data_IF_622805146453
#
_entry.id   IF_622805146453
#
_cell.length_a   1.000
_cell.length_b   1.000
_cell.length_c   1.000
_cell.angle_alpha   90.00
_cell.angle_beta   90.00
_cell.angle_gamma   90.00
#
_symmetry.space_group_name_H-M   'P 1'
#
loop_
_entity.id
_entity.type
_entity.pdbx_description
1 polymer ?
#
# COMPACT_ATOMS: atom_id res chain seq x y z
N UNK A 1 8.25 -27.90 21.00
CA UNK A 1 7.49 -26.77 20.33
C UNK A 1 9.36 -25.35 19.92
N UNK A 2 9.17 -24.99 19.29
CA UNK A 2 9.97 -23.83 18.14
C UNK A 2 9.42 -22.87 18.97
N UNK A 3 10.66 -21.86 19.46
CA UNK A 3 9.95 -20.73 20.02
C UNK A 3 9.46 -19.85 19.40
N UNK A 4 8.15 -19.54 19.28
CA UNK A 4 8.11 -18.22 18.61
C UNK A 4 8.91 -17.12 18.37
N UNK A 5 8.76 -16.67 17.62
CA UNK A 5 9.33 -15.14 17.40
C UNK A 5 9.46 -14.22 17.46
N UNK A 6 10.25 -13.22 18.19
CA UNK A 6 9.99 -11.81 18.85
C UNK A 6 9.57 -11.42 17.59
N UNK A 7 8.47 -10.01 17.52
CA UNK A 7 8.29 -8.69 16.96
C UNK A 7 7.97 -7.28 17.41
N UNK A 8 8.87 -6.53 16.45
CA UNK A 8 9.00 -5.26 16.84
C UNK A 8 8.04 -4.28 15.74
N UNK A 9 7.00 -3.73 16.39
CA UNK A 9 6.43 -2.73 15.60
C UNK A 9 6.83 -1.49 16.00
N UNK A 10 7.27 -0.27 14.95
CA UNK A 10 8.33 0.42 14.58
C UNK A 10 7.44 1.40 14.30
N UNK A 11 6.69 2.54 14.74
CA UNK A 11 6.03 3.64 14.00
C UNK A 11 4.67 3.12 14.62
N UNK A 12 4.66 2.71 15.63
CA UNK A 12 3.17 1.81 16.50
C UNK A 12 2.27 2.99 16.50
N UNK A 13 2.57 4.14 16.76
CA UNK A 13 1.65 4.88 16.92
C UNK A 13 0.96 5.66 15.92
N UNK A 14 1.42 5.28 14.71
CA UNK A 14 1.06 5.96 13.34
C UNK A 14 0.08 5.84 12.60
N UNK A 15 -0.65 6.34 11.67
CA UNK A 15 -2.03 6.11 11.24
C UNK A 15 -1.69 4.39 10.39
N UNK A 16 -1.00 3.69 9.78
CA UNK A 16 -0.47 2.62 9.26
C UNK A 16 -0.02 1.63 10.52
N UNK A 17 0.65 2.13 11.64
CA UNK A 17 1.09 1.49 12.96
C UNK A 17 -0.27 0.84 13.92
N UNK A 18 -1.06 1.67 13.80
CA UNK A 18 -2.26 1.43 14.49
C UNK A 18 -3.28 0.37 13.84
N UNK A 19 -3.32 -0.08 12.54
CA UNK A 19 -3.62 -0.75 12.28
C UNK A 19 -2.78 -2.08 11.30
N UNK A 20 -1.64 -2.21 11.70
CA UNK A 20 -1.20 -3.45 12.22
C UNK A 20 -0.89 -4.06 13.39
N UNK A 21 -1.12 -2.86 14.61
CA UNK A 21 -2.15 -3.73 15.64
C UNK A 21 -3.35 -4.51 15.69
N UNK A 22 -4.22 -3.63 14.75
CA UNK A 22 -5.62 -4.32 14.28
C UNK A 22 -5.42 -5.63 13.72
N UNK A 23 -4.65 -5.69 12.57
CA UNK A 23 -4.41 -6.85 11.96
C UNK A 23 -3.18 -8.07 12.96
N UNK A 24 -2.66 -7.38 13.77
CA UNK A 24 -1.73 -8.79 14.57
C UNK A 24 -2.88 -9.17 15.38
N UNK A 25 -3.74 -8.47 16.19
CA UNK A 25 -4.99 -8.93 16.87
C UNK A 25 -5.75 -9.77 16.34
N UNK A 26 -6.26 -10.17 14.89
CA UNK A 26 -6.65 -10.48 14.34
C UNK A 26 -6.62 -11.34 13.50
N UNK A 27 -5.09 -12.25 13.02
CA UNK A 27 -4.29 -12.94 12.55
C UNK A 27 -3.84 -13.94 13.51
N UNK A 28 -2.84 -14.95 12.30
CA UNK A 28 -2.39 -16.05 13.02
C UNK A 28 -1.65 -15.73 14.29
N UNK A 29 -1.29 -16.42 15.55
CA UNK A 29 -0.64 -16.18 16.79
C UNK A 29 0.63 -16.69 16.44
N UNK A 30 1.43 -16.64 15.72
CA UNK A 30 2.97 -16.89 15.25
C UNK A 30 4.06 -16.24 15.87
N UNK A 31 3.84 -15.06 16.79
CA UNK A 31 4.62 -14.08 17.54
C UNK A 31 4.53 -14.92 19.14
N UNK A 32 6.05 -14.67 19.68
CA UNK A 32 5.99 -14.65 21.08
C UNK A 32 5.79 -12.86 21.53
N UNK A 33 6.69 -12.73 22.29
CA UNK A 33 7.02 -11.02 22.61
C UNK A 33 6.67 -10.27 21.18
N UNK A 34 5.62 -9.12 21.96
CA UNK A 34 4.91 -7.87 20.49
C UNK A 34 5.56 -7.05 21.43
N UNK A 35 6.75 -6.50 20.80
CA UNK A 35 7.29 -4.82 21.21
C UNK A 35 6.89 -3.55 20.49
N UNK A 36 6.16 -2.82 21.18
CA UNK A 36 5.97 -1.06 20.80
C UNK A 36 7.04 -0.08 20.59
N UNK A 37 7.32 0.52 19.50
CA UNK A 37 8.18 0.87 19.41
C UNK A 37 7.75 2.59 19.03
N UNK A 38 8.05 3.75 19.23
CA UNK A 38 8.03 4.62 18.61
C UNK A 38 8.61 5.81 19.02
N UNK A 39 8.98 7.46 18.63
CA UNK A 39 9.42 8.29 19.14
C UNK A 39 9.31 8.71 20.14
N UNK A 40 10.49 8.88 20.89
CA UNK A 40 10.36 9.50 22.47
C UNK A 40 9.25 10.26 22.79
N UNK A 41 8.84 11.38 22.05
CA UNK A 41 7.57 11.62 22.12
C UNK A 41 6.45 10.96 22.43
N UNK A 42 6.42 9.27 22.19
CA UNK A 42 4.85 8.36 22.28
C UNK A 42 5.48 7.26 23.07
N UNK A 43 7.02 7.69 23.43
CA UNK A 43 7.26 6.88 25.06
C UNK A 43 6.07 6.69 25.94
N UNK A 44 5.95 5.52 26.82
CA UNK A 44 4.98 5.76 28.04
C UNK A 44 3.17 5.09 27.49
N UNK A 45 2.96 5.68 26.07
CA UNK A 45 1.96 5.41 26.30
C UNK A 45 1.55 3.96 25.92
N UNK A 46 0.33 3.88 26.33
CA UNK A 46 -0.52 1.93 25.72
C UNK A 46 -1.74 1.75 25.24
N UNK A 47 -0.58 0.88 23.99
CA UNK A 47 -1.57 0.90 23.15
C UNK A 47 -2.14 -0.90 23.23
N UNK A 48 -3.48 -1.26 22.68
CA UNK A 48 -3.92 -2.42 23.01
C UNK A 48 -3.64 -3.35 21.35
N UNK A 49 -2.78 -4.32 21.98
CA UNK A 49 -2.35 -5.66 20.63
C UNK A 49 -2.78 -7.09 21.25
N UNK A 50 -3.68 -7.68 20.57
CA UNK A 50 -3.84 -9.09 20.61
C UNK A 50 -4.75 -8.86 22.23
N UNK A 51 -5.30 -8.13 22.40
CA UNK A 51 -6.38 -8.11 23.89
C UNK A 51 -5.31 -8.25 24.84
N UNK A 52 -4.47 -7.71 24.64
CA UNK A 52 -2.91 -7.33 25.36
C UNK A 52 -2.55 -5.71 25.73
N UNK A 53 -2.63 -4.78 26.73
CA UNK A 53 -2.41 -3.39 26.88
C UNK A 53 -0.75 -3.50 26.90
N UNK A 54 -0.03 -3.48 25.82
CA UNK A 54 1.58 -3.00 25.54
C UNK A 54 2.18 -1.32 25.62
N UNK A 55 3.14 -1.12 26.39
CA UNK A 55 3.65 -0.03 26.49
C UNK A 55 4.86 0.11 25.67
N UNK A 56 4.59 1.31 24.57
CA UNK A 56 5.18 1.89 23.70
C UNK A 56 6.75 2.09 24.14
N UNK A 57 7.59 1.23 23.96
CA UNK A 57 8.81 2.11 24.32
C UNK A 57 9.95 2.61 23.31
N UNK A 58 10.98 4.15 23.55
CA UNK A 58 11.35 5.11 22.90
C UNK A 58 12.44 4.10 21.24
N UNK A 59 12.31 4.58 20.26
CA UNK A 59 13.55 3.98 19.25
C UNK A 59 14.69 4.07 19.56
N UNK A 60 15.73 2.75 19.87
CA UNK A 60 16.84 3.51 20.58
C UNK A 60 17.49 1.98 19.79
N UNK A 61 18.82 1.68 20.26
CA UNK A 61 19.31 0.71 19.82
C UNK A 61 18.78 -0.53 20.63
N UNK A 62 18.89 -0.29 21.82
CA UNK A 62 18.88 -1.71 23.06
C UNK A 62 17.40 -1.78 22.71
N UNK A 63 15.81 -1.11 21.96
CA UNK A 63 14.75 -1.28 22.02
C UNK A 63 15.17 -2.59 20.68
N UNK A 64 15.72 -3.21 19.85
CA UNK A 64 15.60 -4.10 19.34
C UNK A 64 16.84 -5.48 19.46
N UNK A 65 17.49 -5.08 21.01
CA UNK A 65 17.71 -6.54 21.45
C UNK A 65 16.87 -7.52 21.74
N UNK A 66 17.19 -8.67 21.12
CA UNK A 66 16.20 -9.88 21.34
C UNK A 66 15.03 -9.75 20.46
N UNK A 67 15.02 -8.76 19.27
CA UNK A 67 13.94 -9.01 18.36
C UNK A 67 14.71 -9.98 17.21
N UNK A 68 13.86 -11.01 16.78
CA UNK A 68 13.71 -11.78 15.86
C UNK A 68 13.03 -10.84 14.69
N UNK A 69 12.14 -10.25 14.27
CA UNK A 69 11.76 -9.57 13.35
C UNK A 69 10.88 -8.23 13.82
N UNK A 70 11.69 -7.11 12.76
CA UNK A 70 10.77 -5.65 12.95
C UNK A 70 10.00 -5.14 11.74
N UNK A 71 8.66 -4.98 12.23
CA UNK A 71 8.14 -4.04 11.11
C UNK A 71 8.02 -2.94 10.88
N UNK A 72 8.41 -2.15 10.08
CA UNK A 72 8.98 -0.50 10.24
C UNK A 72 8.09 -0.02 9.50
N UNK A 73 6.99 0.97 10.19
CA UNK A 73 6.09 2.12 9.27
C UNK A 73 7.10 3.60 10.08
N UNK A 74 7.98 4.22 8.97
CA UNK A 74 8.15 5.46 9.93
C UNK A 74 8.95 6.02 8.31
N UNK A 75 8.96 7.32 8.47
CA UNK A 75 9.18 7.99 7.10
C UNK A 75 10.79 7.63 6.88
N UNK A 76 11.11 7.87 5.56
CA UNK A 76 11.96 6.94 5.05
C UNK A 76 13.59 7.44 5.46
N UNK A 77 13.73 8.46 6.29
CA UNK A 77 14.78 9.20 6.39
C UNK A 77 15.52 8.22 8.05
N UNK A 78 14.21 8.37 8.83
CA UNK A 78 14.07 7.67 9.83
C UNK A 78 14.62 5.47 9.33
N UNK A 79 13.83 5.18 8.67
CA UNK A 79 14.11 3.83 7.90
C UNK A 79 15.49 3.61 7.71
N UNK A 80 16.12 4.54 7.22
CA UNK A 80 17.62 4.51 6.47
C UNK A 80 18.39 4.28 7.63
N UNK A 81 18.07 4.82 8.74
CA UNK A 81 19.18 5.16 10.03
C UNK A 81 18.80 3.73 10.73
N UNK A 82 17.38 3.62 11.09
CA UNK A 82 17.23 2.32 12.23
C UNK A 82 16.98 1.16 11.74
N UNK A 83 16.69 0.90 10.14
CA UNK A 83 16.55 -0.29 10.03
C UNK A 83 18.21 -1.35 9.38
N UNK A 84 18.88 -1.00 9.18
CA UNK A 84 20.04 -1.19 9.33
C UNK A 84 20.61 -1.94 10.65
N UNK A 85 20.25 -0.72 11.50
CA UNK A 85 20.65 -1.01 12.87
C UNK A 85 19.83 -2.09 13.77
N UNK A 86 18.38 -2.01 13.27
CA UNK A 86 17.70 -3.26 13.63
C UNK A 86 18.25 -4.67 13.03
N UNK A 87 18.81 -4.77 12.13
CA UNK A 87 19.22 -5.64 10.98
C UNK A 87 20.78 -6.57 11.50
N UNK A 88 21.50 -5.00 12.36
CA UNK A 88 22.49 -5.86 12.82
C UNK A 88 22.32 -6.45 14.42
N UNK A 89 21.61 -6.24 15.20
CA UNK A 89 21.14 -6.67 16.21
C UNK A 89 20.30 -8.21 15.71
N UNK A 90 20.52 -8.00 14.66
CA UNK A 90 20.08 -10.18 14.35
C UNK A 90 18.10 -9.74 14.30
N UNK A 91 17.38 -9.09 14.30
CA UNK A 91 16.26 -8.74 13.53
C UNK A 91 16.01 -9.02 12.27
N UNK A 92 15.15 -9.29 11.30
CA UNK A 92 14.99 -9.30 10.06
C UNK A 92 13.48 -8.22 10.31
N UNK A 93 13.94 -6.92 9.13
CA UNK A 93 13.47 -6.02 9.22
C UNK A 93 12.47 -5.80 7.42
N UNK A 94 11.20 -5.52 8.04
CA UNK A 94 9.99 -5.61 6.92
C UNK A 94 9.79 -4.22 7.14
N UNK A 95 10.09 -3.41 5.99
CA UNK A 95 10.02 -1.95 5.33
C UNK A 95 8.73 -1.51 5.05
N UNK A 96 8.10 -0.55 5.34
CA UNK A 96 7.12 -0.03 4.43
C UNK A 96 7.62 1.46 4.15
N UNK A 97 8.84 2.18 4.59
CA UNK A 97 9.18 2.94 3.93
C UNK A 97 9.78 3.03 2.20
N UNK A 98 9.75 3.97 1.58
CA UNK A 98 10.26 4.10 0.63
C UNK A 98 12.09 3.75 0.27
N UNK A 99 12.96 3.77 1.39
CA UNK A 99 13.77 4.01 1.80
C UNK A 99 15.08 2.85 0.62
N UNK A 100 14.55 1.52 0.61
CA UNK A 100 15.28 0.14 0.50
C UNK A 100 14.34 0.02 -0.56
N UNK A 101 13.29 0.04 -1.66
CA UNK A 101 12.38 -0.87 -2.27
C UNK A 101 13.23 -0.28 -3.00
N UNK A 102 14.10 0.53 -4.15
CA UNK A 102 14.70 -0.04 -5.37
C UNK A 102 16.13 -0.19 -5.01
N UNK A 103 16.52 -0.58 -3.69
CA UNK A 103 17.81 -0.78 -3.68
C UNK A 103 18.10 -2.61 -4.01
N UNK A 104 18.83 -2.86 -5.07
CA UNK A 104 19.32 -4.45 -5.79
C UNK A 104 19.61 -5.13 -4.61
N UNK A 105 20.08 -5.00 -3.65
CA UNK A 105 20.21 -5.68 -2.35
C UNK A 105 19.07 -6.31 -1.48
N UNK A 106 18.07 -5.38 -1.58
CA UNK A 106 16.75 -5.65 -0.34
C UNK A 106 15.62 -5.91 -1.40
N UNK A 107 15.09 -6.82 -1.17
CA UNK A 107 14.42 -7.19 -2.00
C UNK A 107 12.83 -6.69 -1.61
N UNK A 108 11.65 -6.58 -2.91
CA UNK A 108 10.98 -5.87 -2.39
C UNK A 108 9.27 -6.93 -2.90
N UNK A 109 8.43 -7.09 -1.92
CA UNK A 109 7.65 -8.25 -1.56
C UNK A 109 6.77 -8.17 -1.79
N UNK A 110 5.54 -8.72 -2.38
CA UNK A 110 4.07 -9.12 -2.57
C UNK A 110 4.41 -10.95 -2.42
N UNK A 111 3.47 -11.20 -1.18
CA UNK A 111 3.25 -12.58 -0.95
C UNK A 111 2.42 -13.65 -1.60
N UNK A 112 1.55 -12.58 -2.25
CA UNK A 112 0.43 -13.23 -3.36
C UNK A 112 1.36 -13.15 -5.05
N UNK A 113 2.56 -12.73 -5.33
CA UNK A 113 3.29 -12.58 -6.44
C UNK A 113 4.86 -13.25 -6.37
N UNK A 114 5.22 -13.33 -5.19
CA UNK A 114 6.66 -13.28 -4.88
C UNK A 114 7.51 -13.92 -4.08
N UNK A 115 6.60 -14.17 -3.41
CA UNK A 115 6.85 -14.95 -2.33
C UNK A 115 8.19 -15.38 -1.32
N UNK A 116 9.32 -15.91 -2.33
CA UNK A 116 10.23 -16.82 -2.48
C UNK A 116 11.32 -15.91 -2.28
N UNK A 117 11.08 -14.45 -2.74
CA UNK A 117 11.74 -13.09 -2.36
C UNK A 117 12.40 -13.04 -1.48
N UNK A 118 11.88 -13.18 -0.05
CA UNK A 118 11.92 -13.15 1.25
C UNK A 118 13.35 -13.50 1.86
N UNK A 119 13.68 -14.77 0.93
CA UNK A 119 15.20 -15.78 1.08
C UNK A 119 16.09 -14.73 0.80
N UNK A 120 16.41 -13.70 -0.22
CA UNK A 120 16.99 -13.10 -0.89
C UNK A 120 17.26 -11.85 -0.09
N UNK A 121 17.53 -11.74 1.10
CA UNK A 121 17.63 -10.59 1.84
C UNK A 121 19.35 -10.00 2.66
N UNK A 122 20.15 -10.28 1.94
CA UNK A 122 21.24 -10.16 2.21
C UNK A 122 21.55 -8.95 3.12
N UNK A 123 20.83 -7.95 3.42
CA UNK A 123 21.11 -6.73 4.19
C UNK A 123 20.57 -6.82 5.70
N UNK A 124 19.41 -8.16 5.63
CA UNK A 124 18.34 -8.44 7.20
C UNK A 124 16.85 -7.55 6.58
N UNK A 125 17.09 -6.59 5.68
CA UNK A 125 15.57 -6.24 5.40
C UNK A 125 15.33 -6.57 4.04
N UNK A 126 13.70 -6.76 4.17
CA UNK A 126 12.49 -6.99 2.95
C UNK A 126 11.74 -5.46 3.02
N UNK A 127 11.67 -4.94 1.73
CA UNK A 127 10.82 -3.95 1.47
C UNK A 127 9.67 -4.29 1.00
N UNK A 128 8.25 -3.17 1.79
CA UNK A 128 6.98 -3.47 1.39
C UNK A 128 6.97 -2.53 0.28
N UNK A 129 6.44 -2.57 -0.82
CA UNK A 129 5.60 -1.81 -1.92
C UNK A 129 4.99 -0.82 -1.66
N UNK A 130 4.90 0.29 -2.33
CA UNK A 130 4.00 1.61 -2.19
C UNK A 130 2.60 1.46 -2.34
N UNK A 131 1.71 1.90 -1.69
CA UNK A 131 0.43 1.94 -1.26
C UNK A 131 -0.67 1.66 -2.64
N UNK A 132 -0.27 2.41 -3.80
CA UNK A 132 -0.75 2.70 -5.34
C UNK A 132 0.25 1.54 -5.87
N UNK A 133 1.01 0.54 -5.73
CA UNK A 133 1.42 -0.32 -6.60
C UNK A 133 0.42 -1.29 -6.23
N UNK A 134 0.62 -1.89 -4.99
CA UNK A 134 0.10 -2.82 -4.09
C UNK A 134 -1.01 -2.85 -4.44
N UNK A 135 -2.01 -1.77 -4.58
CA UNK A 135 -3.61 -1.87 -4.97
C UNK A 135 -3.87 -2.63 -6.34
N UNK A 136 -3.00 -2.95 -6.87
CA UNK A 136 -3.50 -3.56 -8.58
C UNK A 136 -2.39 -4.08 -8.51
N UNK A 137 -0.99 -4.74 -8.52
CA UNK A 137 -0.11 -5.49 -8.34
C UNK A 137 -0.30 -7.37 -7.98
N UNK A 138 -1.25 -7.20 -7.25
CA UNK A 138 -1.73 -8.83 -6.99
C UNK A 138 -2.48 -9.32 -8.37
N UNK A 139 -3.47 -8.34 -8.56
CA UNK A 139 -4.42 -8.36 -10.18
C UNK A 139 -3.31 -8.89 -11.24
N UNK A 140 -2.20 -7.55 -11.54
CA UNK A 140 -1.46 -7.63 -12.61
C UNK A 140 -0.70 -9.17 -12.88
N UNK A 141 0.10 -9.31 -11.01
CA UNK A 141 0.73 -10.82 -11.72
C UNK A 141 0.21 -11.94 -11.27
N UNK A 142 -1.79 -12.00 -11.09
CA UNK A 142 -2.40 -13.17 -11.74
C UNK A 142 -2.29 -13.20 -13.02
N UNK A 143 -2.79 -11.68 -14.02
CA UNK A 143 -3.06 -11.97 -15.03
C UNK A 143 -1.75 -12.18 -16.36
N UNK A 144 -0.18 -11.59 -15.10
CA UNK A 144 0.97 -11.63 -16.13
C UNK A 144 1.36 -13.26 -16.20
N UNK A 145 0.78 -13.97 -14.96
CA UNK A 145 0.93 -15.43 -15.12
C UNK A 145 0.69 -16.10 -16.30
N UNK A 146 -0.51 -15.60 -16.69
CA UNK A 146 -1.70 -16.33 -17.90
C UNK A 146 -1.47 -15.89 -19.07
N UNK A 147 -0.38 -14.45 -19.28
CA UNK A 147 -0.70 -13.78 -20.62
C UNK A 147 0.25 -13.08 -20.79
N UNK A 148 1.47 -12.68 -20.03
CA UNK A 148 2.67 -12.38 -20.42
C UNK A 148 2.37 -10.49 -20.31
N UNK A 149 1.88 -10.19 -19.29
CA UNK A 149 2.29 -8.45 -19.47
C UNK A 149 3.39 -8.04 -19.81
N UNK A 150 2.88 -6.77 -20.81
CA UNK A 150 4.00 -6.00 -21.25
C UNK A 150 3.73 -4.77 -21.36
N UNK A 151 2.69 -4.25 -21.24
CA UNK A 151 2.07 -2.62 -21.13
C UNK A 151 1.13 -2.30 -19.91
N UNK A 152 1.54 -1.34 -19.07
CA UNK A 152 0.90 -0.98 -18.13
C UNK A 152 -0.01 1.31 -18.69
N UNK A 153 -1.03 1.64 -18.56
CA UNK A 153 -1.64 2.25 -18.42
C UNK A 153 -2.35 2.77 -17.02
N UNK A 154 -2.09 3.10 -15.96
CA UNK A 154 -2.48 3.58 -14.99
C UNK A 154 -3.33 5.28 -14.87
N UNK A 155 -4.68 4.99 -14.71
CA UNK A 155 -5.06 6.42 -13.67
C UNK A 155 -5.25 5.74 -12.25
N UNK A 156 -4.47 6.37 -11.35
CA UNK A 156 -4.78 6.03 -9.92
C UNK A 156 -5.67 7.33 -9.30
N UNK A 157 -6.55 6.84 -8.35
CA UNK A 157 -7.84 7.94 -7.29
C UNK A 157 -7.03 7.59 -6.17
N UNK A 158 -6.23 8.22 -5.66
CA UNK A 158 -5.96 8.04 -4.18
C UNK A 158 -6.19 8.16 -3.22
N UNK A 159 -6.44 7.80 -2.34
CA UNK A 159 -7.13 8.82 -0.89
C UNK A 159 -6.65 9.25 -0.41
N UNK A 160 -6.94 10.53 0.61
CA UNK A 160 -6.29 11.32 1.43
C UNK A 160 -5.05 10.95 2.49
N UNK A 161 -5.96 9.70 2.74
CA UNK A 161 -4.98 8.73 4.15
C UNK A 161 -3.69 8.45 3.14
N UNK A 162 -3.42 8.59 1.91
CA UNK A 162 -1.91 7.76 1.41
C UNK A 162 -1.09 9.36 1.74
N UNK A 163 -1.30 10.30 2.40
CA UNK A 163 -0.38 11.47 2.86
C UNK A 163 -0.54 11.65 4.06
N UNK A 164 -0.80 10.33 5.08
CA UNK A 164 -0.90 9.88 6.62
C UNK A 164 -2.12 10.42 7.17
N UNK A 165 -1.67 11.03 8.51
CA UNK A 165 -2.96 10.99 9.70
C UNK A 165 -3.27 12.69 8.96
N UNK A 166 -2.17 13.68 8.79
CA UNK A 166 -2.15 14.81 8.25
C UNK A 166 -3.04 15.56 6.88
N UNK A 167 -3.00 14.44 6.20
CA UNK A 167 -4.24 13.98 4.76
C UNK A 167 -5.87 13.82 5.33
N UNK A 168 -5.82 12.94 6.13
CA UNK A 168 -6.89 12.49 6.63
C UNK A 168 -7.74 13.62 7.67
N UNK A 169 -6.90 14.30 8.61
CA UNK A 169 -7.61 15.72 8.93
C UNK A 169 -7.98 16.78 8.45
N UNK A 170 -7.04 16.98 7.34
CA UNK A 170 -7.39 17.80 6.35
C UNK A 170 -8.42 17.97 5.56
N UNK A 171 -8.60 17.25 5.13
CA UNK A 171 -9.93 16.47 3.71
C UNK A 171 -11.12 16.60 4.57
N UNK A 172 -11.50 16.23 6.18
CA UNK A 172 -12.27 16.03 7.35
C UNK A 172 -12.67 17.63 7.45
N UNK A 173 -11.83 18.30 7.39
CA UNK A 173 -11.62 19.57 7.98
C UNK A 173 -12.29 20.10 6.82
N UNK A 174 -11.62 20.28 5.22
CA UNK A 174 -11.92 20.93 4.11
C UNK A 174 -13.70 20.40 3.96
N UNK A 175 -14.07 19.11 3.84
CA UNK A 175 -15.90 18.61 4.24
C UNK A 175 -16.28 19.42 4.75
N UNK A 176 -16.09 20.07 5.73
CA UNK A 176 -16.97 20.36 7.06
C UNK A 176 -17.20 21.81 6.29
N UNK A 177 -16.02 22.36 5.67
CA UNK A 177 -15.89 24.23 5.58
C UNK A 177 -17.28 24.03 3.82
N UNK A 178 -16.88 23.04 3.15
CA UNK A 178 -17.35 23.38 1.76
C UNK A 178 -19.04 22.79 2.36
N UNK A 179 -19.42 21.78 3.34
CA UNK A 179 -20.71 21.41 3.71
C UNK A 179 -21.90 22.39 4.02
N UNK A 180 -21.90 23.67 4.32
CA UNK A 180 -22.50 24.93 4.38
C UNK A 180 -22.23 25.98 3.53
N UNK A 181 -21.43 26.47 2.43
CA UNK A 181 -21.66 27.12 1.79
C UNK A 181 -22.20 26.26 0.15
N UNK A 182 -22.27 27.33 -0.63
CA UNK A 182 -22.45 27.19 -2.20
C UNK A 182 -20.90 26.96 -2.76
N UNK A 183 -20.26 26.58 -2.03
CA UNK A 183 -18.53 26.21 -2.72
C UNK A 183 -18.87 24.94 -3.26
N UNK A 184 -18.50 24.73 -5.06
CA UNK A 184 -19.14 23.69 -5.69
C UNK A 184 -19.97 23.76 -6.48
N UNK A 185 -21.21 24.93 -6.49
CA UNK A 185 -21.97 25.60 -7.59
C UNK A 185 -20.68 25.65 -8.96
N UNK A 186 -22.19 26.17 -9.87
CA UNK A 186 -21.68 26.39 -11.29
C UNK A 186 -20.75 27.48 -11.16
N UNK A 187 -20.34 28.35 -10.71
CA UNK A 187 -19.10 29.19 -10.69
C UNK A 187 -17.94 28.77 -9.26
N UNK A 188 -18.40 27.59 -8.43
CA UNK A 188 -17.85 27.33 -7.20
C UNK A 188 -16.12 26.93 -7.36
N UNK A 189 -16.00 28.06 -6.70
CA UNK A 189 -14.48 27.73 -6.14
C UNK A 189 -14.12 27.07 -4.67
N UNK A 190 -13.79 26.00 -4.58
CA UNK A 190 -13.76 25.87 -2.96
C UNK A 190 -12.16 26.25 -2.37
N UNK A 191 -11.35 27.18 -2.92
CA UNK A 191 -10.41 27.83 -2.96
C UNK A 191 -11.33 29.49 -1.95
N UNK A 192 -12.00 29.76 -2.37
CA UNK A 192 -12.90 30.92 -1.55
C UNK A 192 -13.32 30.25 -0.22
N UNK A 193 -13.29 29.07 0.30
CA UNK A 193 -13.79 29.49 1.61
C UNK A 193 -12.46 28.28 2.44
N UNK A 194 -11.56 27.44 1.73
CA UNK A 194 -10.65 26.50 1.95
C UNK A 194 -9.67 27.26 1.60
N UNK A 195 -8.68 27.84 2.68
CA UNK A 195 -7.31 28.50 2.79
C UNK A 195 -6.15 27.31 3.56
N UNK A 196 -6.53 26.61 3.94
CA UNK A 196 -5.73 25.35 4.58
C UNK A 196 -5.46 24.15 3.44
N UNK A 197 -4.57 23.73 2.49
CA UNK A 197 -4.36 22.49 1.98
C UNK A 197 -3.46 21.42 2.81
N UNK A 198 -2.96 22.02 3.67
CA UNK A 198 -2.55 20.16 4.51
C UNK A 198 -0.99 20.28 3.28
N UNK A 199 -1.00 18.48 3.16
CA UNK A 199 -0.07 18.03 2.59
C UNK A 199 -0.31 18.31 1.08
N UNK A 200 -1.54 18.56 0.49
CA UNK A 200 -1.73 19.01 -0.58
C UNK A 200 -1.47 19.91 -1.24
N UNK A 201 -1.66 19.90 -2.65
CA UNK A 201 -1.00 21.61 -3.27
C UNK A 201 -2.32 22.18 -3.81
N UNK A 202 -2.99 22.18 -3.52
CA UNK A 202 -4.65 22.67 -3.34
C UNK A 202 -5.65 22.24 -2.80
N UNK A 203 -6.95 22.87 -2.50
CA UNK A 203 -8.17 22.07 -1.91
C UNK A 203 -8.21 20.90 -2.49
N UNK A 204 -8.88 19.81 -1.44
CA UNK A 204 -9.17 18.36 -2.04
C UNK A 204 -10.31 18.26 -1.81
N UNK A 205 -11.15 18.80 -0.70
CA UNK A 205 -12.93 18.79 -1.02
C UNK A 205 -13.18 18.98 -2.32
N UNK A 206 -14.21 18.67 -3.02
CA UNK A 206 -14.95 18.71 -4.32
C UNK A 206 -13.93 19.42 -5.34
N UNK A 207 -12.85 18.43 -5.10
CA UNK A 207 -11.54 18.71 -6.27
C UNK A 207 -10.84 17.37 -5.99
N UNK A 208 -10.49 17.37 -7.69
CA UNK A 208 -9.01 16.21 -8.14
C UNK A 208 -7.84 17.10 -8.38
N UNK A 209 -6.60 16.49 -7.66
CA UNK A 209 -5.37 16.91 -7.92
C UNK A 209 -4.94 16.19 -8.35
N UNK A 210 -3.94 16.30 -10.08
CA UNK A 210 -3.47 14.90 -10.44
C UNK A 210 -1.76 15.20 -10.03
N UNK A 211 -1.68 15.35 -8.81
CA UNK A 211 0.05 15.58 -8.26
C UNK A 211 -0.09 14.28 -7.18
N UNK A 212 0.86 13.45 -6.49
CA UNK A 212 1.20 13.04 -5.84
C UNK A 212 2.64 12.93 -5.68
N UNK A 213 2.73 13.11 -4.37
CA UNK A 213 4.21 13.15 -4.09
C UNK A 213 5.22 14.43 -4.40
N UNK A 214 6.68 14.33 -4.72
CA UNK A 214 7.06 14.98 -5.06
C UNK A 214 8.14 15.05 -6.29
N UNK A 215 8.07 16.49 -7.28
CA UNK A 215 8.57 16.86 -8.66
C UNK A 215 10.01 15.22 -8.69
N UNK A 216 9.80 14.81 -10.12
CA UNK A 216 11.05 14.28 -10.62
C UNK A 216 11.69 14.47 -12.15
N UNK A 217 12.27 13.77 -12.70
CA UNK A 217 12.75 14.09 -14.13
C UNK A 217 11.48 14.16 -14.84
N UNK A 218 11.63 14.68 -16.35
CA UNK A 218 10.65 14.76 -17.08
C UNK A 218 9.62 15.10 -16.83
N UNK A 219 8.94 15.91 -15.65
CA UNK A 219 7.99 16.12 -15.06
C UNK A 219 7.11 15.36 -14.30
N UNK A 220 7.89 14.28 -14.30
CA UNK A 220 6.81 13.01 -13.30
C UNK A 220 6.78 13.38 -11.83
N UNK A 221 5.99 12.55 -10.83
CA UNK A 221 5.74 12.57 -9.67
C UNK A 221 6.54 11.58 -9.32
N UNK A 222 7.08 11.47 -7.99
CA UNK A 222 7.69 10.19 -7.77
C UNK A 222 6.97 9.22 -6.97
N UNK A 223 5.29 9.51 -7.23
CA UNK A 223 4.05 8.31 -7.28
C UNK A 223 4.02 7.75 -8.25
N UNK A 224 4.41 7.85 -9.41
CA UNK A 224 4.17 7.80 -10.87
C UNK A 224 5.52 6.89 -11.14
N UNK A 225 6.71 7.38 -10.75
CA UNK A 225 7.94 6.61 -10.82
C UNK A 225 7.52 5.30 -9.78
N UNK A 226 7.35 5.04 -8.59
CA UNK A 226 7.38 4.10 -7.69
C UNK A 226 6.17 3.29 -8.18
N UNK A 227 5.19 3.72 -9.22
CA UNK A 227 4.08 2.54 -9.71
C UNK A 227 4.98 1.74 -10.97
N UNK A 228 5.80 2.54 -11.57
CA UNK A 228 6.96 2.41 -13.00
C UNK A 228 8.08 1.02 -12.21
N UNK A 229 8.34 1.95 -11.38
CA UNK A 229 9.72 0.53 -11.01
C UNK A 229 9.55 -0.21 -10.20
N UNK A 230 8.53 0.08 -9.37
CA UNK A 230 8.18 -1.54 -8.24
C UNK A 230 7.48 -2.42 -8.95
N UNK A 231 6.59 -2.04 -9.66
CA UNK A 231 5.70 -3.05 -10.65
C UNK A 231 6.91 -4.11 -11.64
N UNK A 232 7.78 -3.16 -12.01
CA UNK A 232 8.97 -3.85 -12.65
C UNK A 232 9.81 -4.63 -11.68
N UNK A 233 10.17 -4.22 -10.65
CA UNK A 233 10.87 -5.24 -9.80
C UNK A 233 10.08 -6.59 -9.22
N UNK A 234 8.68 -6.30 -8.62
CA UNK A 234 7.87 -7.00 -7.75
C UNK A 234 7.53 -7.96 -8.99
N UNK A 235 7.23 -7.97 -10.27
CA UNK A 235 7.06 -8.33 -11.46
C UNK A 235 8.34 -9.61 -12.29
N UNK A 236 9.78 -9.03 -11.86
CA UNK A 236 10.73 -9.57 -12.50
C UNK A 236 10.90 -8.81 -13.99
N UNK A 237 9.85 -8.25 -14.44
CA UNK A 237 9.63 -7.83 -15.75
C UNK A 237 10.77 -6.00 -15.82
N UNK A 238 11.80 -6.33 -16.27
CA UNK A 238 12.95 -4.99 -16.16
C UNK A 238 12.59 -3.94 -17.58
N UNK A 239 11.62 -4.32 -18.55
CA UNK A 239 11.26 -4.02 -19.65
C UNK A 239 9.48 -3.54 -19.88
N UNK A 240 9.08 -4.06 -18.37
CA UNK A 240 7.66 -3.68 -19.09
C UNK A 240 7.54 -1.92 -19.04
N UNK A 241 6.84 -1.85 -19.93
CA UNK A 241 5.99 -0.29 -20.12
C UNK A 241 4.90 -0.09 -19.22
N UNK A 242 5.26 1.12 -18.83
CA UNK A 242 4.04 1.77 -17.25
C UNK A 242 4.03 3.11 -17.65
N UNK A 243 2.82 3.55 -18.07
CA UNK A 243 2.75 5.18 -18.31
C UNK A 243 1.30 5.18 -17.22
N UNK A 244 2.17 6.03 -16.12
CA UNK A 244 0.91 6.02 -14.94
C UNK A 244 0.76 7.78 -14.24
N UNK A 245 -0.70 8.31 -14.40
CA UNK A 245 -0.98 9.38 -13.75
C UNK A 245 -1.32 9.35 -12.40
N UNK A 246 -0.82 9.58 -11.21
CA UNK A 246 -1.65 10.06 -9.70
C UNK A 246 -2.28 11.00 -9.28
N UNK A 247 -3.29 10.57 -9.21
CA UNK A 247 -4.60 11.95 -8.79
C UNK A 247 -5.17 11.58 -7.50
N UNK A 248 -5.13 12.51 -6.26
CA UNK A 248 -4.88 12.98 -5.31
C UNK A 248 -6.92 12.74 -5.88
N UNK A 249 -8.24 12.64 -5.11
CA UNK A 249 -9.63 12.53 -4.92
C UNK A 249 -9.91 12.59 -3.23
N UNK A 250 -11.16 13.05 -3.45
CA UNK A 250 -11.63 13.62 -1.99
C UNK A 250 -11.83 12.08 -1.13
N UNK A 251 -11.28 11.23 -1.09
CA UNK A 251 -11.99 10.05 -0.40
C UNK A 251 -10.85 9.97 0.85
N UNK A 252 -11.43 9.12 1.76
CA UNK A 252 -10.68 9.28 3.01
C UNK A 252 -9.86 8.34 3.07
N UNK A 253 -10.33 7.04 2.69
CA UNK A 253 -9.77 5.56 2.62
C UNK A 253 -9.87 5.14 1.50
N UNK A 254 -8.60 3.89 0.82
CA UNK A 254 -8.84 3.22 0.03
C UNK A 254 -8.21 3.75 -1.08
N UNK A 255 -7.65 3.43 -2.43
CA UNK A 255 -6.99 3.81 -3.66
C UNK A 255 -7.85 2.78 -4.03
N UNK A 256 -8.05 3.57 -5.69
CA UNK A 256 -8.98 2.94 -6.85
C UNK A 256 -7.73 3.49 -7.95
N UNK A 257 -7.47 2.37 -8.81
CA UNK A 257 -7.53 2.27 -10.14
C UNK A 257 -8.09 2.20 -11.40
N UNK A 258 -7.85 2.88 -12.80
CA UNK A 258 -8.62 2.56 -14.00
C UNK A 258 -6.85 1.89 -14.54
N UNK A 259 -6.94 0.61 -15.05
CA UNK A 259 -6.08 0.08 -15.66
C UNK A 259 -5.92 -0.33 -16.92
N UNK A 260 -5.27 0.07 -17.93
CA UNK A 260 -5.64 -0.45 -19.24
C UNK A 260 -3.81 -1.55 -19.16
N UNK A 261 -4.20 -2.62 -19.30
CA UNK A 261 -3.14 -3.61 -19.72
C UNK A 261 -2.84 -4.66 -21.39
N UNK A 262 -1.53 -4.61 -21.23
CA UNK A 262 -1.34 -5.04 -22.60
C UNK A 262 -0.69 -6.52 -22.52
N UNK A 263 -1.01 -7.46 -22.72
CA UNK A 263 -0.34 -8.76 -23.23
C UNK A 263 0.59 -9.28 -23.85
N UNK A 264 1.17 -10.22 -24.05
CA UNK A 264 2.18 -11.51 -24.97
C UNK A 264 1.14 -11.95 -25.92
N UNK A 265 -0.31 -12.53 -25.00
CA UNK A 265 -1.13 -13.03 -25.48
C UNK A 265 -2.57 -12.31 -25.65
N UNK A 266 -3.24 -13.11 -26.90
CA UNK A 266 -4.54 -12.70 -26.30
C UNK A 266 -5.51 -13.02 -25.68
N UNK A 267 -6.60 -11.83 -24.91
CA UNK A 267 -6.99 -11.84 -23.75
C UNK A 267 -8.52 -12.36 -23.91
N UNK A 268 -8.81 -13.06 -22.76
CA UNK A 268 -10.71 -13.54 -23.18
C UNK A 268 -11.36 -12.97 -22.06
N UNK A 269 -11.75 -12.32 -22.00
CA UNK A 269 -12.86 -11.57 -20.39
C UNK A 269 -13.40 -12.47 -19.61
N UNK A 270 -13.84 -13.69 -20.03
CA UNK A 270 -14.34 -14.57 -19.18
C UNK A 270 -12.77 -15.29 -18.63
N UNK A 271 -12.14 -15.94 -19.65
CA UNK A 271 -10.51 -16.15 -18.65
C UNK A 271 -9.90 -15.37 -17.95
N UNK A 272 -10.07 -13.82 -18.16
CA UNK A 272 -9.14 -12.93 -16.85
C UNK A 272 -10.32 -13.01 -15.80
N UNK A 273 -11.78 -13.05 -15.80
CA UNK A 273 -12.39 -13.52 -14.80
C UNK A 273 -12.02 -14.50 -14.08
N UNK A 274 -11.89 -15.56 -14.88
CA UNK A 274 -11.95 -17.07 -13.65
C UNK A 274 -10.13 -16.40 -13.02
N UNK A 275 -9.21 -16.48 -13.50
CA UNK A 275 -8.06 -15.78 -13.35
C UNK A 275 -8.05 -14.99 -11.62
N UNK A 276 -8.97 -13.78 -12.39
CA UNK A 276 -8.89 -12.75 -11.28
C UNK A 276 -9.78 -13.76 -9.83
N UNK A 277 -11.13 -14.44 -10.35
CA UNK A 277 -11.95 -14.98 -9.31
C UNK A 277 -10.89 -16.29 -8.48
N UNK A 278 -9.98 -16.71 -9.21
CA UNK A 278 -9.38 -17.41 -8.38
C UNK A 278 -8.03 -17.29 -7.86
N UNK A 279 -7.46 -16.14 -8.23
CA UNK A 279 -6.18 -15.81 -7.65
C UNK A 279 -6.26 -15.34 -5.98
N UNK A 280 -5.28 -15.73 -5.17
CA UNK A 280 -4.97 -15.39 -3.62
C UNK A 280 -4.78 -13.82 -3.73
N UNK A 281 -5.97 -13.45 -2.41
CA UNK A 281 -5.95 -11.64 -2.47
C UNK A 281 -6.71 -10.68 -3.22
N UNK A 282 -7.13 -11.38 -4.05
CA UNK A 282 -7.89 -10.98 -4.94
C UNK A 282 -9.72 -11.09 -4.72
N UNK A 283 -10.46 -10.44 -4.43
CA UNK A 283 -11.61 -10.42 -4.78
C UNK A 283 -12.57 -9.33 -6.04
N UNK A 284 -13.19 -10.55 -6.79
CA UNK A 284 -13.59 -10.25 -8.22
C UNK A 284 -15.19 -9.68 -7.80
N UNK A 285 -15.22 -8.47 -8.04
CA UNK A 285 -17.17 -7.73 -8.13
C UNK A 285 -16.92 -7.53 -9.63
N UNK A 286 -17.73 -7.91 -10.51
CA UNK A 286 -17.58 -7.57 -11.84
C UNK A 286 -18.98 -8.20 -12.04
N UNK A 287 -20.39 -7.72 -11.94
CA UNK A 287 -21.42 -7.61 -12.77
C UNK A 287 -22.08 -6.29 -12.48
N UNK A 288 -21.62 -5.82 -14.22
CA UNK A 288 -22.25 -3.99 -14.66
C UNK A 288 -23.73 -4.39 -15.21
N UNK A 289 -24.28 -5.19 -15.25
CA UNK A 289 -25.79 -5.49 -15.76
C UNK A 289 -26.76 -5.27 -14.47
N UNK A 290 -26.09 -5.45 -13.33
CA UNK A 290 -26.93 -4.95 -11.19
C UNK A 290 -26.11 -4.05 -10.95
N UNK A 291 -25.32 -3.39 -11.62
CA UNK A 291 -24.09 -2.10 -11.28
C UNK A 291 -23.57 -2.59 -9.88
N UNK A 292 -23.00 -4.02 -10.57
CA UNK A 292 -21.97 -4.16 -9.56
C UNK A 292 -20.39 -3.98 -9.40
N UNK A 293 -19.73 -3.31 -8.81
CA UNK A 293 -18.53 -3.06 -9.42
C UNK A 293 -17.83 -2.37 -7.74
N UNK A 294 -16.52 -2.74 -7.62
CA UNK A 294 -15.53 -2.29 -6.59
C UNK A 294 -15.74 -0.68 -6.07
N UNK A 295 -16.02 0.02 -5.52
CA UNK A 295 -15.95 0.97 -5.17
C UNK A 295 -15.26 1.52 -3.61
N UNK A 296 -14.29 2.64 -3.08
CA UNK A 296 -13.77 2.72 -2.09
C UNK A 296 -14.65 2.74 -0.41
N UNK A 297 -16.07 2.50 -0.92
CA UNK A 297 -16.86 2.55 0.25
C UNK A 297 -17.16 1.24 0.46
N UNK A 298 -17.24 -0.23 -0.30
CA UNK A 298 -17.13 -0.80 -0.08
C UNK A 298 -16.08 -2.01 0.35
N UNK A 299 -14.89 -1.25 -0.19
CA UNK A 299 -13.68 -1.95 0.10
C UNK A 299 -12.77 -1.34 1.36
N UNK A 300 -12.72 -0.18 2.17
CA UNK A 300 -12.31 0.11 2.87
C UNK A 300 -12.72 -0.96 4.25
N UNK A 301 -11.54 -1.12 4.71
CA UNK A 301 -11.66 -2.30 5.89
C UNK A 301 -11.17 -3.59 5.36
N UNK A 302 -11.39 -3.84 4.69
CA UNK A 302 -11.08 -5.66 3.86
C UNK A 302 -9.44 -5.29 3.35
N UNK A 303 -9.36 -6.62 3.42
CA UNK A 303 -7.78 -7.37 3.05
C UNK A 303 -7.40 -7.65 1.82
N UNK A 304 -8.49 -7.93 0.81
CA UNK A 304 -8.45 -8.16 -0.60
C UNK A 304 -8.20 -6.93 -1.09
N UNK A 305 -7.22 -7.39 -2.42
CA UNK A 305 -7.76 -6.18 -3.49
C UNK A 305 -9.10 -6.48 -4.46
N UNK A 306 -9.79 -5.68 -4.63
CA UNK A 306 -11.27 -5.60 -4.97
C UNK A 306 -10.79 -5.65 -6.40
N UNK A 307 -11.43 -6.15 -7.71
CA UNK A 307 -11.35 -5.94 -8.74
C UNK A 307 -12.63 -5.88 -10.03
N UNK A 308 -13.17 -5.37 -10.95
CA UNK A 308 -13.96 -5.12 -11.20
C UNK A 308 -13.94 -4.30 -12.49
N UNK A 309 -15.30 -4.27 -13.34
CA UNK A 309 -14.97 -3.08 -14.56
C UNK A 309 -14.24 -4.39 -15.75
N UNK A 310 -14.14 -5.44 -15.70
CA UNK A 310 -13.21 -5.85 -16.52
C UNK A 310 -13.67 -6.21 -17.87
N UNK A 311 -13.10 -5.74 -19.05
CA UNK A 311 -13.81 -5.83 -20.14
C UNK A 311 -12.63 -5.93 -21.25
N UNK A 312 -12.18 -7.02 -22.41
CA UNK A 312 -11.69 -6.55 -23.23
C UNK A 312 -11.50 -5.67 -24.14
N UNK A 313 -10.47 -5.33 -24.32
CA UNK A 313 -10.44 -3.87 -25.37
C UNK A 313 -11.17 -4.22 -26.50
N UNK A 314 -11.43 -3.51 -27.17
CA UNK A 314 -12.33 -3.32 -28.48
C UNK A 314 -11.52 -3.55 -29.54
N UNK A 315 -9.91 -2.73 -29.11
CA UNK A 315 -9.36 -2.49 -30.54
C UNK A 315 -8.31 -3.46 -30.53
N UNK A 316 -7.97 -3.95 -29.11
CA UNK A 316 -6.61 -4.22 -29.00
C UNK A 316 -6.70 -6.20 -28.65
N UNK A 317 -7.01 -6.83 -29.64
CA UNK A 317 -7.23 -7.97 -29.23
C UNK A 317 -6.23 -8.66 -27.80
N UNK A 318 -4.59 -8.24 -27.40
CA UNK A 318 -4.10 -8.11 -26.38
C UNK A 318 -4.05 -7.83 -25.14
N UNK A 319 -5.17 -6.92 -24.98
CA UNK A 319 -5.19 -5.86 -24.18
C UNK A 319 -6.53 -5.98 -23.58
N UNK A 320 -6.75 -5.68 -21.84
CA UNK A 320 -8.31 -5.56 -21.04
C UNK A 320 -7.75 -4.44 -19.90
N UNK A 321 -9.11 -3.87 -19.86
CA UNK A 321 -9.55 -2.42 -18.97
C UNK A 321 -10.00 -3.06 -17.61
N UNK A 322 -9.46 -2.46 -16.69
CA UNK A 322 -10.23 -3.12 -15.53
C UNK A 322 -10.27 -2.01 -14.31
N UNK A 323 -10.87 -2.28 -13.47
CA UNK A 323 -10.73 -1.19 -12.26
C UNK A 323 -11.02 -1.71 -11.25
N UNK A 324 -9.57 -1.51 -10.42
CA UNK A 324 -9.34 -2.05 -9.10
C UNK A 324 -9.54 -1.17 -7.76
N UNK A 325 -9.81 -1.62 -6.92
CA UNK A 325 -9.92 -0.37 -5.52
C UNK A 325 -8.77 -1.45 -4.35
N UNK A 326 -8.28 -0.86 -3.32
CA UNK A 326 -7.51 -1.69 -2.59
C UNK A 326 -8.00 -0.61 -0.86
N UNK A 327 -7.55 -1.01 -0.14
CA UNK A 327 -7.36 -0.48 1.15
C UNK A 327 -6.18 -0.28 1.43
N UNK A 328 -5.34 1.12 1.38
CA UNK A 328 -4.36 1.80 1.46
C UNK A 328 -3.56 1.29 2.61
N UNK A 329 -4.42 1.68 3.90
CA UNK A 329 -3.75 1.00 4.88
C UNK A 329 -3.28 0.10 5.05
N UNK A 330 -4.44 -1.21 4.80
CA UNK A 330 -4.36 -2.51 4.79
C UNK A 330 -3.32 -2.95 3.69
N UNK A 331 -4.43 -3.69 2.92
CA UNK A 331 -3.20 -4.14 1.85
C UNK A 331 -2.42 -3.28 1.19
N UNK A 332 -2.43 -2.29 1.09
CA UNK A 332 -1.18 -0.97 0.56
C UNK A 332 -0.20 -0.94 1.25
N UNK A 333 -0.34 -1.65 2.12
CA UNK A 333 0.57 -1.22 3.46
C UNK A 333 0.76 -2.21 5.03
N UNK A 334 0.22 -2.12 6.38
CA UNK A 334 -0.17 -3.02 7.16
C UNK A 334 -0.17 -4.57 7.13
N UNK A 335 -1.17 -4.81 6.05
CA UNK A 335 -1.65 -5.70 5.83
C UNK A 335 -0.89 -6.73 5.05
N UNK A 336 0.13 -5.96 4.05
CA UNK A 336 1.14 -7.03 3.39
C UNK A 336 2.71 -6.78 4.15
N UNK A 337 2.87 -5.59 4.93
CA UNK A 337 3.85 -5.65 5.71
C UNK A 337 3.98 -7.12 6.91
N UNK A 338 2.47 -7.49 7.43
CA UNK A 338 2.15 -8.19 8.08
C UNK A 338 2.29 -9.63 7.47
N UNK A 339 1.74 -10.15 6.12
CA UNK A 339 2.13 -11.56 5.68
C UNK A 339 3.39 -12.03 5.50
N UNK A 340 4.35 -10.89 5.19
CA UNK A 340 5.53 -10.94 4.83
C UNK A 340 6.65 -10.94 6.38
N UNK A 341 6.05 -10.70 7.31
CA UNK A 341 6.37 -11.01 8.78
C UNK A 341 6.15 -11.87 9.10
N UNK A 342 5.20 -12.83 8.59
CA UNK A 342 4.39 -14.38 9.11
C UNK A 342 5.09 -15.30 7.92
N UNK A 343 5.57 -14.77 6.93
CA UNK A 343 6.45 -16.11 6.11
C UNK A 343 7.59 -15.52 7.08
N UNK A 344 8.28 -14.61 7.03
CA UNK A 344 9.66 -14.70 7.70
C UNK A 344 9.60 -15.50 9.50
N UNK A 345 8.38 -15.33 10.06
CA UNK A 345 8.11 -16.09 11.17
C UNK A 345 8.02 -17.92 10.62
N UNK A 346 7.95 -18.06 9.63
CA UNK A 346 7.66 -19.54 9.42
C UNK A 346 9.51 -19.92 9.13
N UNK A 347 10.19 -19.33 9.35
CA UNK A 347 11.59 -20.20 8.75
C UNK A 347 12.00 -20.64 10.63
N UNK A 348 11.36 -19.56 11.66
CA UNK A 348 12.00 -19.76 12.94
C UNK A 348 11.04 -21.24 13.53
#
# INVERSE_FOLDING_TARGET
MSKKPSLAVVGATGAVGTVMLDILSKRKDVYGEIRLIASSRSAGKKLMCRGEELTVVALSPEAFEGIDIAMFDVPDEVSKEWAPIAASKGAVVVDNSGAFRMDDQVPLVVPEVNPEEIKNRPKGIISNPNCTTLSMIVAMGALHNQYGLKELVVASYQAASGAGQPGLDILREQIKLVANTNSGDVAGDSRKVIKDFGPFSGPLALNVIPWAGSLKEEGYSSEELKVRNESRKILGLKNLKVSATCVRVPVLTTHSLAVHAIFDKEVSRQVAQDVLKNAAGVELVDDPENHKFPTPADVVGTDPTWVGRVRKSLDDPNAIDLFVCGDNLRKGAALNTAQIAELVAAEF
#
